data_IF_105402235692
#
_entry.id   IF_105402235692
#
_cell.length_a   1.000
_cell.length_b   1.000
_cell.length_c   1.000
_cell.angle_alpha   90.00
_cell.angle_beta   90.00
_cell.angle_gamma   90.00
#
_symmetry.space_group_name_H-M   'P 1'
#
loop_
_entity.id
_entity.type
_entity.pdbx_description
1 polymer ?
#
# COMPACT_ATOMS: atom_id res chain seq x y z
N UNK A 1 -11.92 -13.48 41.47
CA UNK A 1 -12.35 -13.22 40.82
C UNK A 1 -12.15 -12.82 39.32
N UNK A 2 -11.98 -13.18 38.23
CA UNK A 2 -12.48 -14.47 37.53
C UNK A 2 -13.15 -12.47 36.13
N UNK A 3 -13.24 -12.11 34.94
CA UNK A 3 -12.35 -13.20 34.18
C UNK A 3 -12.25 -12.13 32.80
N UNK A 4 -11.59 -12.41 31.89
CA UNK A 4 -11.28 -11.38 31.04
C UNK A 4 -12.01 -11.52 29.79
N UNK A 5 -12.00 -11.04 28.74
CA UNK A 5 -12.70 -10.53 27.35
C UNK A 5 -12.25 -9.92 26.33
N UNK A 6 -11.31 -10.82 25.43
CA UNK A 6 -11.73 -10.34 23.94
C UNK A 6 -11.20 -8.96 23.72
N UNK A 7 -9.80 -8.55 22.64
CA UNK A 7 -9.52 -9.44 21.81
C UNK A 7 -10.55 -9.10 20.62
N UNK A 8 -10.32 -7.92 19.75
CA UNK A 8 -10.46 -8.08 18.46
C UNK A 8 -9.85 -6.65 17.71
N UNK A 9 -8.85 -6.86 16.73
CA UNK A 9 -8.71 -5.30 15.84
C UNK A 9 -9.56 -5.52 14.89
N UNK A 10 -9.86 -4.11 15.34
CA UNK A 10 -10.82 -3.23 13.56
C UNK A 10 -9.77 -2.86 12.71
N UNK A 11 -9.15 -3.94 11.86
CA UNK A 11 -8.45 -3.72 10.98
C UNK A 11 -8.94 -4.55 9.48
N UNK A 12 -10.09 -4.37 9.27
CA UNK A 12 -10.36 -5.51 7.88
C UNK A 12 -11.28 -4.78 7.29
N UNK A 13 -11.99 -3.52 7.72
CA UNK A 13 -12.76 -2.93 6.88
C UNK A 13 -12.31 -2.13 6.22
N UNK A 14 -11.06 -1.06 6.24
CA UNK A 14 -10.63 -0.26 5.68
C UNK A 14 -9.75 -0.99 4.25
N UNK A 15 -9.33 -2.20 4.14
CA UNK A 15 -8.72 -3.01 3.30
C UNK A 15 -9.52 -3.61 2.11
N UNK A 16 -11.25 -3.44 2.37
CA UNK A 16 -12.24 -3.39 1.05
C UNK A 16 -12.56 -2.50 0.47
N UNK A 17 -12.38 -1.21 0.95
CA UNK A 17 -13.25 -0.27 0.64
C UNK A 17 -11.71 0.36 -0.43
N UNK A 18 -10.45 0.57 -0.22
CA UNK A 18 -9.58 0.45 -1.54
C UNK A 18 -9.85 -0.73 -2.40
N UNK A 19 -10.03 -1.76 -2.59
CA UNK A 19 -10.40 -2.82 -3.65
C UNK A 19 -11.46 -2.50 -4.38
N UNK A 20 -12.53 -1.93 -3.75
CA UNK A 20 -13.60 -1.27 -5.00
C UNK A 20 -13.51 0.23 -5.58
N UNK A 21 -12.65 0.68 -4.76
CA UNK A 21 -11.93 2.16 -5.18
C UNK A 21 -11.17 2.36 -6.87
N UNK A 22 -10.14 0.95 -7.19
CA UNK A 22 -9.59 -0.01 -8.22
C UNK A 22 -10.44 -0.38 -9.09
N UNK A 23 -11.56 -0.78 -9.12
CA UNK A 23 -13.12 -1.88 -10.08
C UNK A 23 -13.91 -1.17 -10.59
N UNK A 24 -14.02 0.01 -9.71
CA UNK A 24 -14.78 1.42 -10.87
C UNK A 24 -13.39 2.35 -11.70
N UNK A 25 -12.57 2.38 -11.60
CA UNK A 25 -11.59 2.95 -12.36
C UNK A 25 -11.25 1.81 -13.34
N UNK A 26 -11.57 0.86 -13.57
CA UNK A 26 -11.40 -0.24 -14.80
C UNK A 26 -12.09 -0.43 -15.76
N UNK A 27 -13.54 0.04 -15.63
CA UNK A 27 -14.69 -0.15 -16.85
C UNK A 27 -14.87 1.34 -17.37
N UNK A 28 -14.44 2.33 -16.81
CA UNK A 28 -14.66 3.20 -18.01
C UNK A 28 -13.34 3.22 -19.17
N UNK A 29 -13.32 2.07 -19.83
CA UNK A 29 -11.95 2.00 -20.82
C UNK A 29 -12.41 0.74 -21.93
N UNK A 30 -13.96 0.95 -21.96
CA UNK A 30 -15.02 0.59 -23.45
C UNK A 30 -16.14 1.43 -24.15
N UNK A 31 -15.44 2.34 -24.12
CA UNK A 31 -16.51 2.64 -25.38
C UNK A 31 -16.23 2.18 -26.82
N UNK A 32 -17.50 2.17 -27.86
CA UNK A 32 -17.40 1.17 -28.32
C UNK A 32 -16.48 1.82 -30.16
N UNK A 33 -15.76 1.18 -30.42
CA UNK A 33 -14.90 1.24 -31.67
C UNK A 33 -16.26 1.45 -32.67
N UNK A 34 -16.41 3.02 -33.13
CA UNK A 34 -17.16 3.06 -34.64
C UNK A 34 -16.45 2.25 -35.86
N UNK A 35 -17.03 1.97 -36.52
CA UNK A 35 -17.45 1.00 -37.50
C UNK A 35 -16.36 2.02 -38.56
N UNK A 36 -15.98 1.29 -39.90
CA UNK A 36 -15.11 2.16 -40.81
C UNK A 36 -16.32 2.83 -41.85
N UNK A 37 -16.64 3.84 -41.30
CA UNK A 37 -17.62 4.91 -42.29
C UNK A 37 -17.00 5.60 -43.47
N UNK A 38 -17.81 5.86 -44.32
CA UNK A 38 -17.20 5.48 -46.00
C UNK A 38 -16.51 6.54 -45.80
N UNK A 39 -15.30 6.55 -46.76
CA UNK A 39 -14.25 7.62 -47.46
C UNK A 39 -14.93 8.69 -47.72
N UNK A 40 -14.15 10.06 -47.07
CA UNK A 40 -14.83 11.32 -47.49
C UNK A 40 -14.81 10.93 -49.06
N UNK A 41 -15.49 11.64 -49.71
CA UNK A 41 -15.87 12.24 -51.04
C UNK A 41 -15.20 13.80 -50.87
N UNK A 42 -13.45 13.45 -51.49
CA UNK A 42 -12.91 14.69 -51.73
C UNK A 42 -13.48 16.32 -51.72
N UNK A 43 -13.51 16.93 -50.32
CA UNK A 43 -13.28 17.94 -50.86
C UNK A 43 -12.66 18.60 -51.74
N UNK A 44 -12.75 19.52 -52.69
CA UNK A 44 -11.93 20.57 -53.27
C UNK A 44 -10.92 20.55 -52.72
N UNK A 45 -9.93 20.22 -52.67
CA UNK A 45 -8.43 20.95 -52.46
C UNK A 45 -8.27 22.74 -52.94
N UNK A 46 -8.14 23.42 -52.02
CA UNK A 46 -7.58 24.81 -52.01
C UNK A 46 -7.04 25.00 -53.26
N UNK A 47 -7.70 24.99 -54.53
CA UNK A 47 -7.00 25.52 -55.82
C UNK A 47 -5.43 26.46 -55.34
N UNK A 48 -4.25 25.15 -55.52
CA UNK A 48 -2.98 26.28 -55.47
C UNK A 48 -3.37 27.17 -56.51
N UNK A 49 -3.25 28.40 -56.46
CA UNK A 49 -3.22 29.88 -56.56
C UNK A 49 -2.04 29.64 -57.61
N UNK A 50 -2.18 29.32 -58.81
CA UNK A 50 -1.24 29.23 -59.76
C UNK A 50 -0.40 30.64 -60.03
N UNK A 51 0.60 30.39 -59.34
CA UNK A 51 1.76 31.47 -59.42
C UNK A 51 1.80 32.08 -60.77
N UNK A 52 1.38 33.86 -60.75
CA UNK A 52 1.43 33.69 -62.08
C UNK A 52 3.13 33.94 -62.21
N UNK A 53 3.36 33.19 -63.65
CA UNK A 53 4.39 33.70 -63.83
C UNK A 53 5.29 34.65 -63.87
N UNK A 54 6.66 35.29 -63.93
CA UNK A 54 7.11 36.91 -63.77
C UNK A 54 6.64 37.07 -65.03
N UNK A 55 6.24 38.66 -65.29
CA UNK A 55 5.38 39.28 -66.17
C UNK A 55 6.72 39.37 -67.75
N UNK A 56 6.98 38.71 -68.31
CA UNK A 56 7.54 38.48 -69.86
C UNK A 56 6.95 39.92 -69.64
N UNK A 57 8.54 40.93 -70.34
CA UNK A 57 8.76 42.09 -70.74
C UNK A 57 7.76 42.14 -71.94
N UNK A 58 6.95 42.94 -71.25
CA UNK A 58 5.68 43.53 -72.53
C UNK A 58 6.23 44.30 -73.64
N UNK A 59 6.26 43.87 -74.59
CA UNK A 59 6.84 44.32 -75.88
C UNK A 59 6.82 45.92 -76.28
N UNK A 60 7.47 46.66 -76.36
CA UNK A 60 7.39 47.74 -76.13
C UNK A 60 6.00 48.74 -77.12
N UNK A 61 4.94 49.42 -77.35
CA UNK A 61 3.99 49.45 -78.03
C UNK A 61 4.62 50.49 -79.12
N UNK A 62 4.03 49.73 -80.59
CA UNK A 62 4.80 50.36 -81.69
C UNK A 62 3.51 51.24 -81.78
N UNK A 63 4.51 52.56 -82.27
CA UNK A 63 4.51 53.44 -82.52
C UNK A 63 3.24 53.90 -83.59
N UNK A 64 1.83 53.92 -82.97
CA UNK A 64 0.93 54.06 -83.91
C UNK A 64 0.84 55.51 -85.32
N UNK A 65 1.28 55.15 -86.69
CA UNK A 65 1.15 56.17 -87.46
C UNK A 65 -0.36 56.41 -87.78
N UNK A 66 -0.44 57.87 -87.60
CA UNK A 66 -1.73 58.54 -87.76
C UNK A 66 -1.23 59.19 -89.26
N UNK A 67 -2.47 58.64 -89.93
CA UNK A 67 -2.62 59.25 -91.78
C UNK A 67 -2.95 60.12 -91.56
N UNK A 68 -2.28 61.35 -92.52
CA UNK A 68 -2.60 62.58 -92.35
C UNK A 68 -3.51 63.32 -93.23
N UNK A 69 -4.36 64.03 -92.05
CA UNK A 69 -5.68 64.42 -92.35
C UNK A 69 -5.72 64.97 -93.97
N UNK A 70 -6.60 64.77 -94.57
CA UNK A 70 -6.75 65.85 -96.29
C UNK A 70 -7.47 66.82 -95.72
N UNK A 71 -6.27 67.96 -96.69
CA UNK A 71 -6.37 69.58 -96.44
C UNK A 71 -7.78 69.66 -97.14
N UNK A 72 -9.08 70.64 -96.26
CA UNK A 72 -10.29 70.56 -97.02
C UNK A 72 -10.25 72.07 -97.86
N UNK A 73 -10.85 71.59 -99.17
CA UNK A 73 -10.65 72.46 -100.41
C UNK A 73 -11.10 73.46 -99.91
N UNK A 74 -9.79 74.78 -100.68
CA UNK A 74 -10.35 76.45 -100.60
C UNK A 74 -11.70 76.57 -101.78
N UNK A 75 -12.41 75.67 -102.22
CA UNK A 75 -13.47 75.83 -103.61
C UNK A 75 -14.59 76.76 -103.18
N UNK A 76 -15.07 75.83 -101.68
CA UNK A 76 -16.24 76.87 -101.63
C UNK A 76 -16.31 77.97 -101.24
N UNK A 77 -15.05 78.89 -100.89
CA UNK A 77 -14.62 80.45 -100.62
C UNK A 77 -14.76 81.12 -102.10
N UNK A 78 -14.06 80.59 -102.55
CA UNK A 78 -14.14 80.72 -104.82
C UNK A 78 -15.30 80.80 -105.46
N UNK A 79 -16.12 79.91 -104.99
CA UNK A 79 -17.72 79.42 -105.41
C UNK A 79 -18.48 80.50 -104.77
N UNK A 80 -18.15 80.91 -103.62
CA UNK A 80 -19.14 82.09 -103.00
C UNK A 80 -18.71 83.35 -103.84
N UNK A 81 -17.68 83.54 -104.02
CA UNK A 81 -17.31 85.16 -105.29
C UNK A 81 -17.28 84.88 -106.46
N UNK A 82 -17.41 83.75 -106.95
CA UNK A 82 -18.19 83.69 -108.20
C UNK A 82 -19.54 84.02 -108.41
N UNK A 83 -20.33 83.26 -107.49
CA UNK A 83 -21.74 83.38 -107.27
C UNK A 83 -22.12 84.78 -107.51
N UNK A 84 -21.84 85.43 -106.52
CA UNK A 84 -21.56 87.06 -106.27
C UNK A 84 -21.16 87.68 -107.06
N UNK A 85 -20.28 87.44 -107.61
CA UNK A 85 -20.16 87.86 -109.43
C UNK A 85 -21.03 88.22 -110.23
N UNK A 86 -21.15 86.47 -111.05
CA UNK A 86 -22.65 86.53 -111.43
C UNK A 86 -23.79 87.08 -111.11
N UNK A 87 -24.25 87.16 -110.13
CA UNK A 87 -25.51 87.64 -109.94
C UNK A 87 -25.30 89.28 -109.36
N UNK A 88 -23.98 90.01 -109.95
CA UNK A 88 -24.57 91.42 -109.69
C UNK A 88 -24.18 91.72 -111.37
N UNK A 89 -23.66 90.61 -111.97
CA UNK A 89 -23.10 91.50 -113.19
C UNK A 89 -24.60 91.21 -114.35
N UNK A 90 -25.38 90.59 -113.63
CA UNK A 90 -26.84 90.34 -113.93
C UNK A 90 -27.51 91.86 -113.81
N UNK A 91 -27.32 92.58 -112.87
CA UNK A 91 -27.73 93.94 -112.68
C UNK A 91 -27.93 94.70 -113.80
N UNK A 92 -27.01 95.26 -114.51
CA UNK A 92 -26.58 95.71 -115.24
C UNK A 92 -27.25 95.75 -117.39
N UNK A 93 -27.37 94.02 -117.30
CA UNK A 93 -28.10 93.36 -117.93
C UNK A 93 -29.53 93.24 -118.42
N UNK A 94 -30.12 93.67 -117.28
CA UNK A 94 -31.27 93.47 -116.95
C UNK A 94 -31.67 95.25 -117.25
N UNK A 95 -31.02 95.86 -116.26
CA UNK A 95 -31.31 97.32 -116.68
C UNK A 95 -30.66 97.88 -118.25
N UNK A 96 -29.97 97.31 -119.15
CA UNK A 96 -30.43 97.88 -120.16
C UNK A 96 -31.16 97.24 -121.50
N UNK A 97 -31.76 96.23 -120.92
CA UNK A 97 -32.96 95.32 -121.05
C UNK A 97 -33.97 95.67 -121.59
N UNK A 98 -34.14 96.45 -120.06
CA UNK A 98 -35.74 97.30 -119.88
C UNK A 98 -35.60 98.85 -120.37
N UNK A 99 -34.18 98.75 -120.82
CA UNK A 99 -34.09 100.32 -121.56
C UNK A 99 -34.86 100.39 -123.10
N UNK A 100 -34.77 99.34 -123.67
CA UNK A 100 -34.87 99.01 -125.48
C UNK A 100 -36.46 99.08 -125.83
N UNK A 101 -37.61 99.90 -124.87
CA UNK A 101 -38.93 99.90 -124.79
C UNK A 101 -38.89 100.88 -125.35
N UNK A 102 -38.23 101.83 -125.60
CA UNK A 102 -38.72 103.25 -125.80
C UNK A 102 -37.36 104.45 -126.81
N UNK A 103 -37.73 104.55 -128.10
CA UNK A 103 -36.81 105.07 -128.87
C UNK A 103 -35.71 106.08 -128.61
N UNK A 104 -34.37 106.44 -128.33
CA UNK A 104 -33.45 106.33 -129.50
C UNK A 104 -32.47 105.56 -129.54
N UNK A 105 -31.91 104.71 -130.70
CA UNK A 105 -30.57 103.68 -130.09
C UNK A 105 -29.21 105.13 -130.87
N UNK A 106 -28.18 104.88 -130.21
CA UNK A 106 -26.75 106.16 -130.38
C UNK A 106 -26.80 107.00 -129.56
N UNK A 107 -27.16 107.61 -128.69
CA UNK A 107 -26.05 108.43 -128.02
C UNK A 107 -25.43 107.93 -126.35
N UNK A 108 -24.02 107.43 -127.45
CA UNK A 108 -22.81 106.61 -126.14
C UNK A 108 -22.25 107.62 -125.34
N UNK A 109 -22.69 108.40 -124.34
CA UNK A 109 -22.13 108.99 -123.49
C UNK A 109 -21.51 107.91 -122.89
N UNK A 110 -19.85 107.81 -123.21
CA UNK A 110 -18.95 107.21 -122.73
C UNK A 110 -18.80 107.17 -120.71
N UNK A 111 -19.23 108.53 -120.33
CA UNK A 111 -19.65 108.77 -118.81
C UNK A 111 -20.66 107.62 -118.39
N UNK A 112 -21.36 107.11 -119.07
CA UNK A 112 -22.95 106.31 -118.39
C UNK A 112 -21.94 104.75 -118.30
N UNK A 113 -21.26 104.35 -119.00
CA UNK A 113 -20.39 103.46 -119.61
C UNK A 113 -19.21 103.20 -118.39
N UNK A 114 -18.62 104.06 -117.58
CA UNK A 114 -17.25 104.26 -116.99
C UNK A 114 -17.84 104.16 -115.92
N UNK A 115 -18.66 104.64 -115.15
CA UNK A 115 -20.08 104.77 -113.99
C UNK A 115 -20.09 103.46 -113.99
N UNK A 116 -20.51 102.75 -114.82
CA UNK A 116 -21.49 101.54 -114.29
C UNK A 116 -20.72 100.55 -114.51
N UNK A 117 -19.60 100.58 -114.90
CA UNK A 117 -18.03 100.02 -114.45
C UNK A 117 -17.53 100.11 -113.44
N UNK A 118 -17.63 101.16 -112.97
CA UNK A 118 -16.59 101.45 -111.68
C UNK A 118 -17.56 100.61 -110.46
N UNK A 119 -19.00 101.28 -110.79
CA UNK A 119 -19.69 100.25 -109.85
C UNK A 119 -19.64 99.08 -109.44
N UNK A 120 -19.77 98.36 -110.57
CA UNK A 120 -19.84 97.12 -110.85
C UNK A 120 -17.99 96.47 -110.81
N UNK A 121 -16.97 96.75 -110.88
CA UNK A 121 -15.99 96.95 -110.16
C UNK A 121 -15.53 96.53 -108.97
N UNK A 122 -16.14 97.91 -108.12
CA UNK A 122 -15.78 98.07 -106.58
C UNK A 122 -15.91 96.84 -106.24
N UNK A 123 -17.17 96.36 -106.33
CA UNK A 123 -17.37 95.61 -105.12
C UNK A 123 -17.51 94.06 -105.13
N UNK A 124 -16.70 94.02 -106.80
CA UNK A 124 -16.27 92.28 -107.19
C UNK A 124 -14.84 92.20 -106.36
N UNK A 125 -14.10 93.49 -106.70
CA UNK A 125 -12.47 93.51 -105.71
C UNK A 125 -12.78 93.39 -104.45
N UNK A 126 -13.84 93.80 -103.94
CA UNK A 126 -13.95 93.48 -102.50
C UNK A 126 -14.20 92.40 -101.91
N UNK A 127 -14.88 91.40 -102.05
CA UNK A 127 -15.19 90.08 -102.18
C UNK A 127 -13.99 89.13 -102.36
N UNK A 128 -13.36 89.22 -103.84
CA UNK A 128 -11.85 88.81 -103.90
C UNK A 128 -10.91 89.14 -102.76
N UNK A 129 -10.55 89.58 -102.37
CA UNK A 129 -9.81 90.52 -101.21
C UNK A 129 -10.26 89.80 -100.08
N UNK A 130 -11.46 89.41 -99.85
CA UNK A 130 -12.10 89.13 -98.46
C UNK A 130 -12.16 87.68 -98.50
N UNK A 131 -12.09 86.82 -99.28
CA UNK A 131 -12.13 85.64 -100.22
C UNK A 131 -10.41 85.08 -99.52
N UNK A 132 -9.45 86.16 -100.16
CA UNK A 132 -8.01 85.69 -99.87
C UNK A 132 -7.48 86.06 -98.42
N UNK A 133 -7.98 86.70 -97.82
CA UNK A 133 -8.02 86.91 -96.36
C UNK A 133 -8.42 86.05 -95.60
N UNK A 134 -9.47 85.23 -96.03
CA UNK A 134 -9.94 84.16 -95.22
C UNK A 134 -9.62 82.83 -95.65
N UNK A 135 -8.20 82.65 -97.01
CA UNK A 135 -8.08 81.67 -97.20
C UNK A 135 -6.45 81.86 -96.44
N UNK A 136 -6.05 82.98 -96.17
CA UNK A 136 -4.78 83.18 -95.50
C UNK A 136 -4.87 82.91 -93.97
N UNK A 137 -5.78 83.33 -93.29
CA UNK A 137 -6.65 83.09 -92.72
C UNK A 137 -6.56 82.23 -91.79
N UNK A 138 -7.25 80.90 -92.68
CA UNK A 138 -7.09 79.19 -92.23
C UNK A 138 -6.04 78.60 -92.33
N UNK A 139 -4.89 79.75 -93.13
CA UNK A 139 -3.46 78.62 -93.34
C UNK A 139 -2.76 79.37 -91.85
N UNK A 140 -2.78 80.09 -91.32
CA UNK A 140 -2.26 80.46 -90.04
C UNK A 140 -2.75 79.99 -88.57
N UNK A 141 -3.94 79.51 -88.66
CA UNK A 141 -4.75 78.89 -87.50
C UNK A 141 -4.36 77.22 -88.15
N UNK A 142 -3.82 77.11 -89.05
CA UNK A 142 -3.63 75.30 -89.29
C UNK A 142 -1.95 75.24 -88.84
N UNK A 143 -0.89 76.48 -88.66
CA UNK A 143 0.34 76.39 -88.44
C UNK A 143 0.28 76.78 -86.75
N UNK A 144 -0.49 78.01 -86.40
CA UNK A 144 -0.17 77.92 -85.19
C UNK A 144 -0.80 76.63 -83.96
N UNK A 145 -1.94 75.53 -84.42
CA UNK A 145 -2.60 74.37 -84.09
C UNK A 145 -1.57 73.42 -84.37
N UNK A 146 -0.42 73.31 -85.25
CA UNK A 146 0.98 72.35 -85.54
C UNK A 146 1.71 72.63 -84.61
N UNK A 147 2.42 74.06 -84.19
CA UNK A 147 3.01 74.50 -82.99
C UNK A 147 2.55 73.81 -81.39
N UNK A 148 1.27 74.36 -81.06
CA UNK A 148 0.44 73.74 -80.01
C UNK A 148 1.26 72.34 -79.93
N UNK A 149 0.43 71.37 -80.90
CA UNK A 149 0.40 70.08 -81.05
C UNK A 149 2.07 69.58 -81.01
N UNK A 150 3.13 69.77 -80.95
CA UNK A 150 4.74 69.34 -81.26
C UNK A 150 4.94 69.93 -79.89
N UNK A 151 4.47 71.20 -79.38
CA UNK A 151 4.95 71.51 -77.75
C UNK A 151 4.40 70.24 -77.13
N UNK A 152 2.89 70.17 -76.95
CA UNK A 152 2.14 69.24 -76.17
C UNK A 152 2.84 67.73 -76.26
N UNK A 153 3.05 67.54 -78.03
CA UNK A 153 3.85 65.96 -77.47
C UNK A 153 5.11 65.99 -76.79
N UNK A 154 5.74 67.25 -76.36
CA UNK A 154 7.32 67.44 -75.75
C UNK A 154 7.01 67.74 -74.29
N UNK A 155 5.72 67.88 -73.76
CA UNK A 155 5.79 68.21 -72.80
C UNK A 155 4.71 66.53 -72.06
N UNK A 156 4.24 66.00 -72.56
CA UNK A 156 3.62 65.21 -72.19
C UNK A 156 4.52 63.62 -71.71
N UNK A 157 5.67 63.05 -72.76
CA UNK A 157 6.41 62.18 -71.96
C UNK A 157 7.45 62.94 -70.63
N UNK A 158 7.61 63.91 -70.11
CA UNK A 158 8.16 64.52 -68.73
C UNK A 158 7.32 64.58 -67.73
N UNK A 159 5.60 64.66 -68.22
CA UNK A 159 4.79 64.68 -67.25
C UNK A 159 4.57 62.73 -66.77
N UNK A 160 4.70 62.29 -67.67
CA UNK A 160 4.29 60.36 -67.43
C UNK A 160 5.52 60.59 -67.36
N UNK A 161 6.64 60.66 -67.52
CA UNK A 161 7.98 60.18 -66.45
C UNK A 161 7.91 61.01 -65.15
N UNK A 162 7.48 62.12 -64.40
CA UNK A 162 7.23 62.56 -62.92
C UNK A 162 6.37 61.61 -62.50
N UNK A 163 5.23 61.43 -63.10
CA UNK A 163 3.88 60.08 -62.31
C UNK A 163 4.43 59.10 -61.74
N UNK A 164 5.19 58.45 -63.21
CA UNK A 164 5.61 56.48 -62.79
C UNK A 164 6.79 57.12 -61.60
N UNK A 165 8.24 58.04 -61.63
CA UNK A 165 9.20 58.07 -60.55
C UNK A 165 8.19 58.48 -59.32
N UNK A 166 7.10 59.43 -59.13
CA UNK A 166 5.96 59.37 -57.98
C UNK A 166 5.94 57.92 -57.40
N UNK A 167 5.22 57.59 -58.54
CA UNK A 167 4.42 56.19 -58.11
C UNK A 167 5.82 55.17 -57.20
N UNK A 168 6.43 55.22 -58.12
CA UNK A 168 7.71 54.12 -57.56
C UNK A 168 8.44 55.05 -56.18
N UNK A 169 8.63 56.17 -55.93
CA UNK A 169 9.04 56.76 -54.74
C UNK A 169 8.55 56.29 -53.83
N UNK A 170 6.53 56.68 -54.04
CA UNK A 170 5.55 55.99 -52.83
C UNK A 170 5.70 54.86 -52.63
N UNK A 171 5.92 53.95 -53.93
CA UNK A 171 5.51 52.34 -53.49
C UNK A 171 7.16 52.14 -52.51
N UNK A 172 8.21 52.39 -53.18
CA UNK A 172 9.58 52.45 -52.06
C UNK A 172 9.15 53.01 -50.73
N UNK A 173 8.86 54.00 -50.41
CA UNK A 173 8.33 54.26 -49.30
C UNK A 173 7.25 53.45 -48.48
N UNK A 174 6.22 53.25 -49.29
CA UNK A 174 5.26 52.04 -48.40
C UNK A 174 6.08 50.64 -48.13
N UNK A 175 6.99 50.20 -48.86
CA UNK A 175 7.93 49.18 -48.56
C UNK A 175 9.12 49.19 -47.82
N UNK A 176 9.67 50.56 -47.56
CA UNK A 176 10.52 50.74 -46.47
C UNK A 176 9.69 50.52 -45.09
N UNK A 177 8.74 51.11 -45.69
CA UNK A 177 7.42 50.90 -44.07
C UNK A 177 7.15 49.90 -43.81
N UNK A 178 6.97 48.95 -44.37
CA UNK A 178 6.42 47.25 -44.40
C UNK A 178 8.05 46.48 -44.12
N UNK A 179 8.71 47.26 -44.31
CA UNK A 179 10.15 46.10 -44.15
C UNK A 179 10.66 46.35 -42.46
N UNK A 180 10.44 47.52 -42.11
CA UNK A 180 10.47 48.80 -40.74
C UNK A 180 9.86 47.70 -40.03
N UNK A 181 8.48 47.76 -40.13
CA UNK A 181 7.09 47.04 -39.31
C UNK A 181 7.61 45.44 -39.50
N UNK A 182 7.95 44.73 -40.27
CA UNK A 182 9.02 43.59 -40.24
C UNK A 182 9.37 43.18 -39.53
N UNK A 183 10.39 43.94 -39.19
CA UNK A 183 11.95 43.86 -38.46
C UNK A 183 11.41 44.27 -36.97
N UNK A 184 10.89 45.14 -37.00
CA UNK A 184 9.88 45.83 -35.27
C UNK A 184 9.10 44.45 -35.20
N UNK A 185 8.72 43.61 -35.71
CA UNK A 185 7.86 41.98 -35.43
C UNK A 185 9.00 41.25 -35.00
N UNK A 186 10.31 40.98 -36.04
CA UNK A 186 11.13 40.08 -36.02
C UNK A 186 11.87 40.24 -34.50
N UNK A 187 11.85 41.66 -34.14
CA UNK A 187 12.94 42.04 -32.84
C UNK A 187 12.10 41.81 -31.81
N UNK A 188 10.72 42.07 -31.51
CA UNK A 188 9.66 41.40 -30.55
C UNK A 188 9.35 39.59 -30.47
N UNK A 189 9.53 39.10 -31.68
CA UNK A 189 9.61 37.59 -31.80
C UNK A 189 10.90 37.47 -31.11
N UNK A 190 12.11 37.94 -31.10
CA UNK A 190 13.34 37.49 -31.05
C UNK A 190 13.66 37.54 -29.06
N UNK A 191 12.97 39.00 -28.81
CA UNK A 191 12.65 38.99 -27.50
C UNK A 191 11.94 38.20 -26.44
N UNK A 192 10.80 38.10 -27.47
CA UNK A 192 9.66 36.64 -26.80
C UNK A 192 10.72 35.40 -26.37
N UNK A 193 11.23 34.87 -27.66
CA UNK A 193 12.07 33.85 -27.50
C UNK A 193 13.46 33.94 -26.60
N UNK A 194 13.83 34.75 -26.22
CA UNK A 194 15.12 35.31 -25.25
C UNK A 194 13.82 35.03 -24.07
N UNK A 195 12.96 35.55 -23.58
CA UNK A 195 12.39 35.76 -22.32
C UNK A 195 11.84 34.16 -22.08
N UNK A 196 11.66 33.58 -23.19
CA UNK A 196 11.05 32.12 -23.18
C UNK A 196 11.98 30.87 -22.48
N UNK A 197 13.61 31.14 -23.55
CA UNK A 197 14.58 30.50 -23.50
C UNK A 197 15.25 30.91 -21.64
N UNK A 198 15.53 31.97 -21.39
CA UNK A 198 15.39 32.51 -19.70
C UNK A 198 14.79 31.99 -18.54
N UNK A 199 13.41 31.89 -18.90
CA UNK A 199 12.11 31.12 -18.23
C UNK A 199 12.29 29.13 -18.02
N UNK A 200 12.51 28.87 -19.68
CA UNK A 200 12.62 27.63 -19.66
C UNK A 200 14.36 26.97 -18.92
N UNK A 201 15.60 28.03 -19.01
CA UNK A 201 16.56 27.64 -18.65
C UNK A 201 16.42 27.56 -16.59
N UNK A 202 15.69 29.01 -15.88
CA UNK A 202 15.14 28.22 -14.80
C UNK A 202 14.34 27.35 -14.65
N UNK A 203 14.03 27.00 -15.12
CA UNK A 203 12.61 25.70 -15.07
C UNK A 203 13.76 24.47 -14.87
N UNK A 204 14.63 24.65 -15.72
CA UNK A 204 15.52 23.31 -16.05
C UNK A 204 16.75 23.38 -14.84
N UNK A 205 17.16 24.55 -14.51
CA UNK A 205 17.61 24.69 -13.15
C UNK A 205 16.94 24.14 -12.17
N UNK A 206 15.75 24.67 -11.85
CA UNK A 206 15.16 24.52 -10.62
C UNK A 206 14.47 22.95 -11.05
N UNK A 207 14.18 21.95 -11.96
CA UNK A 207 14.03 20.80 -11.78
C UNK A 207 15.32 20.18 -11.67
N UNK A 208 16.58 20.23 -12.09
CA UNK A 208 18.19 19.60 -11.61
C UNK A 208 17.99 20.10 -10.58
N UNK A 209 17.86 20.88 -9.36
CA UNK A 209 18.22 20.92 -8.12
C UNK A 209 16.99 20.32 -7.37
N UNK A 210 16.07 20.08 -7.89
CA UNK A 210 15.09 19.10 -7.17
C UNK A 210 15.12 17.76 -7.05
N UNK A 211 15.95 17.38 -8.43
CA UNK A 211 16.77 15.91 -8.91
C UNK A 211 18.00 15.80 -8.07
N UNK A 212 18.42 16.27 -8.23
CA UNK A 212 19.95 16.46 -7.21
C UNK A 212 19.19 16.35 -5.58
N UNK A 213 18.32 17.02 -5.17
CA UNK A 213 18.26 16.71 -3.75
C UNK A 213 17.46 15.51 -3.49
N UNK A 214 16.65 15.00 -4.69
CA UNK A 214 15.82 13.65 -4.39
C UNK A 214 16.97 12.56 -4.68
N UNK A 215 18.14 12.67 -5.38
CA UNK A 215 19.27 11.89 -5.43
C UNK A 215 20.19 11.78 -4.03
N UNK A 216 20.20 13.02 -3.69
CA UNK A 216 20.86 12.84 -2.21
C UNK A 216 20.15 12.18 -1.36
N UNK A 217 18.60 12.48 -0.86
CA UNK A 217 17.80 11.73 0.08
C UNK A 217 17.65 10.83 -0.44
N UNK A 218 17.63 9.95 -1.99
CA UNK A 218 17.33 8.54 -1.91
C UNK A 218 18.91 8.00 -1.15
N UNK A 219 19.97 8.30 -1.81
CA UNK A 219 21.36 7.92 -1.32
C UNK A 219 21.53 8.22 -0.22
N UNK A 220 21.14 9.01 1.14
CA UNK A 220 21.45 8.92 2.25
C UNK A 220 19.97 7.84 3.01
N UNK A 221 18.97 7.49 2.13
CA UNK A 221 17.96 6.80 2.47
C UNK A 221 18.83 5.29 2.54
N UNK A 222 19.31 4.88 1.28
CA UNK A 222 19.90 3.63 0.57
C UNK A 222 21.01 3.59 2.03
N UNK A 223 21.97 4.72 2.10
CA UNK A 223 22.85 4.64 3.40
C UNK A 223 22.72 4.17 4.69
N UNK A 224 21.56 4.48 5.25
CA UNK A 224 21.08 3.94 6.52
C UNK A 224 20.54 2.92 6.45
N UNK A 225 19.70 2.49 5.29
CA UNK A 225 18.89 1.19 5.00
C UNK A 225 20.54 -0.01 5.05
N UNK A 226 21.84 -0.01 4.63
CA UNK A 226 22.60 -0.57 4.29
C UNK A 226 22.82 -0.62 5.92
N UNK A 227 23.14 0.21 6.73
CA UNK A 227 23.74 0.63 8.32
C UNK A 227 22.79 -0.54 8.85
N UNK A 228 21.60 -0.11 9.16
CA UNK A 228 20.77 -1.30 9.60
C UNK A 228 20.63 -2.26 9.60
N UNK A 229 21.14 -2.66 8.04
CA UNK A 229 21.44 -4.46 7.50
C UNK A 229 22.81 -4.98 7.98
N UNK A 230 23.42 -4.26 7.99
CA UNK A 230 25.11 -4.79 8.55
C UNK A 230 24.47 -4.74 10.05
N UNK A 231 24.09 -3.75 10.94
CA UNK A 231 23.44 -4.13 12.48
C UNK A 231 22.74 -5.52 12.45
N UNK A 232 21.46 -5.77 12.01
CA UNK A 232 20.59 -7.05 11.89
C UNK A 232 21.84 -8.17 11.77
N UNK A 233 22.75 -7.94 10.63
CA UNK A 233 23.79 -8.44 10.10
C UNK A 233 24.62 -9.07 11.74
N UNK A 234 25.12 -7.99 12.29
CA UNK A 234 26.20 -8.22 13.37
C UNK A 234 25.39 -8.74 14.57
N UNK A 235 24.08 -8.36 14.23
CA UNK A 235 22.84 -8.86 15.83
C UNK A 235 23.29 -10.21 15.60
N UNK A 236 22.54 -10.52 14.16
CA UNK A 236 22.34 -12.09 14.10
C UNK A 236 23.79 -12.74 13.90
N UNK A 237 24.55 -12.63 13.79
CA UNK A 237 26.08 -13.03 14.23
C UNK A 237 26.16 -13.73 15.64
N UNK A 238 26.00 -12.76 16.45
CA UNK A 238 26.22 -12.41 17.89
C UNK A 238 25.13 -13.29 18.42
N UNK A 239 23.94 -13.28 18.10
CA UNK A 239 23.18 -14.47 18.66
C UNK A 239 23.03 -15.06 18.24
N UNK A 240 23.74 -15.96 16.84
CA UNK A 240 24.39 -16.94 16.79
C UNK A 240 25.10 -17.49 17.42
N UNK A 241 26.48 -16.94 17.85
CA UNK A 241 27.61 -17.22 18.29
C UNK A 241 26.87 -17.74 20.37
N UNK A 242 26.37 -16.45 20.81
CA UNK A 242 25.58 -16.70 21.89
C UNK A 242 24.73 -18.14 21.97
N UNK A 243 24.32 -18.41 21.20
CA UNK A 243 23.22 -19.74 20.97
C UNK A 243 24.04 -20.81 20.74
N UNK A 244 25.16 -20.72 20.26
CA UNK A 244 26.19 -21.98 19.98
C UNK A 244 26.98 -22.43 21.50
N UNK A 245 27.51 -21.40 21.95
CA UNK A 245 28.11 -21.14 22.89
C UNK A 245 27.21 -21.80 24.23
N UNK A 246 25.84 -21.21 24.70
CA UNK A 246 24.99 -21.51 25.45
C UNK A 246 24.42 -23.30 25.01
N UNK A 247 24.14 -23.75 23.63
CA UNK A 247 24.29 -24.93 23.67
C UNK A 247 25.47 -25.91 24.14
N UNK A 248 26.53 -25.19 23.63
CA UNK A 248 28.10 -26.40 24.60
C UNK A 248 28.38 -26.16 25.76
N UNK A 249 27.47 -25.03 26.28
CA UNK A 249 27.34 -25.23 27.81
C UNK A 249 26.35 -25.94 28.53
N UNK A 250 25.25 -26.11 27.71
CA UNK A 250 24.18 -27.01 28.13
C UNK A 250 24.75 -28.47 28.04
N UNK A 251 25.36 -28.48 27.04
CA UNK A 251 25.73 -29.87 26.18
C UNK A 251 26.99 -30.61 27.95
N UNK A 252 27.96 -29.69 28.06
CA UNK A 252 28.63 -29.89 29.16
C UNK A 252 27.93 -30.10 30.77
N UNK A 253 26.83 -29.59 30.71
CA UNK A 253 26.41 -29.79 32.23
C UNK A 253 25.49 -31.04 31.98
N UNK A 254 24.81 -31.09 30.64
CA UNK A 254 24.34 -32.53 30.53
C UNK A 254 24.98 -33.59 30.55
N UNK A 255 26.51 -33.58 30.10
CA UNK A 255 27.58 -34.73 30.44
C UNK A 255 27.98 -34.10 32.19
N UNK A 256 28.01 -33.43 32.87
CA UNK A 256 28.40 -33.79 33.76
C UNK A 256 26.91 -34.34 35.17
N UNK A 257 26.06 -33.77 34.89
CA UNK A 257 24.56 -34.51 35.31
C UNK A 257 25.04 -35.49 35.27
N UNK A 258 25.10 -36.07 33.57
CA UNK A 258 25.16 -37.76 33.25
C UNK A 258 25.88 -38.52 33.91
N UNK A 259 27.08 -38.07 34.19
CA UNK A 259 28.51 -38.69 34.58
C UNK A 259 27.90 -38.86 36.36
N UNK A 260 27.13 -37.72 37.32
CA UNK A 260 26.86 -38.05 38.59
C UNK A 260 25.73 -38.35 38.53
N UNK A 261 24.96 -39.04 38.07
CA UNK A 261 23.75 -39.71 37.87
C UNK A 261 23.93 -40.58 37.85
N UNK A 262 25.32 -41.78 36.53
CA UNK A 262 25.97 -42.78 36.42
C UNK A 262 26.68 -43.39 38.10
N UNK A 263 27.20 -42.13 38.70
CA UNK A 263 27.80 -42.28 39.25
C UNK A 263 26.77 -42.45 40.80
N UNK A 264 25.67 -42.13 40.81
CA UNK A 264 24.87 -42.15 41.83
C UNK A 264 23.87 -43.29 41.48
N UNK A 265 23.89 -43.34 40.32
CA UNK A 265 22.76 -45.16 40.25
C UNK A 265 23.96 -46.04 40.63
N UNK A 266 25.22 -45.97 40.28
CA UNK A 266 26.44 -47.11 40.85
C UNK A 266 26.37 -47.14 42.24
N UNK A 267 26.53 -46.14 42.91
CA UNK A 267 26.61 -45.99 44.72
C UNK A 267 24.95 -46.60 45.30
N UNK A 268 24.02 -46.11 44.37
CA UNK A 268 22.80 -46.79 45.21
C UNK A 268 22.42 -48.32 44.54
N UNK A 269 23.43 -48.80 43.76
CA UNK A 269 23.45 -50.20 43.01
C UNK A 269 24.44 -51.13 44.11
N UNK A 270 25.47 -50.54 44.19
CA UNK A 270 26.32 -50.92 45.71
C UNK A 270 25.74 -50.83 47.10
N UNK A 271 24.99 -49.59 47.66
CA UNK A 271 23.83 -49.93 48.70
C UNK A 271 22.71 -50.82 48.55
N UNK A 272 22.56 -50.92 47.54
CA UNK A 272 20.90 -51.92 47.48
C UNK A 272 21.52 -53.55 47.29
N UNK A 273 22.70 -53.41 46.96
CA UNK A 273 23.27 -55.00 46.97
C UNK A 273 23.86 -54.99 48.68
N UNK A 274 24.25 -54.42 48.95
CA UNK A 274 24.97 -54.43 50.10
C UNK A 274 23.50 -54.52 51.17
N UNK A 275 22.58 -54.16 51.09
CA UNK A 275 20.73 -53.53 52.01
C UNK A 275 20.48 -54.96 51.46
N UNK A 276 20.39 -55.44 50.36
CA UNK A 276 19.91 -57.02 49.66
C UNK A 276 21.09 -58.40 50.98
N UNK A 277 22.04 -58.27 50.81
CA UNK A 277 22.61 -59.28 51.94
C UNK A 277 22.28 -59.14 53.19
N UNK A 278 22.67 -57.61 53.86
CA UNK A 278 21.60 -57.30 54.86
C UNK A 278 20.44 -58.10 54.97
N UNK A 279 19.62 -58.06 53.98
CA UNK A 279 18.13 -58.77 54.35
C UNK A 279 18.15 -60.30 54.39
N UNK A 280 18.73 -60.89 53.56
CA UNK A 280 19.02 -62.23 53.54
C UNK A 280 19.44 -62.74 54.68
N UNK A 281 20.52 -61.89 54.93
CA UNK A 281 21.27 -62.25 56.53
C UNK A 281 19.98 -62.08 58.00
N UNK A 282 19.73 -61.10 57.91
CA UNK A 282 18.68 -60.52 58.87
C UNK A 282 17.30 -61.97 58.28
N UNK A 283 16.93 -61.84 57.56
CA UNK A 283 15.95 -63.02 57.07
C UNK A 283 16.39 -64.57 57.51
N UNK A 284 17.43 -64.82 57.74
CA UNK A 284 17.64 -66.33 57.85
C UNK A 284 18.43 -66.40 59.31
N UNK A 285 18.71 -65.42 60.24
CA UNK A 285 18.51 -65.44 61.55
C UNK A 285 17.22 -65.62 62.06
N UNK A 286 15.71 -64.83 61.48
CA UNK A 286 14.36 -64.50 62.03
C UNK A 286 14.40 -66.20 61.72
N UNK A 287 14.69 -66.82 60.38
CA UNK A 287 14.27 -68.19 60.01
C UNK A 287 14.60 -69.01 61.27
N UNK A 288 16.36 -68.87 61.85
CA UNK A 288 16.67 -69.87 62.66
C UNK A 288 16.17 -69.57 63.57
N UNK A 289 15.97 -68.31 64.54
CA UNK A 289 14.79 -67.83 65.60
C UNK A 289 13.78 -68.53 65.57
N UNK A 290 12.71 -68.72 64.71
CA UNK A 290 11.81 -69.31 64.55
C UNK A 290 11.84 -70.93 64.58
N UNK A 291 12.52 -71.47 64.01
CA UNK A 291 13.27 -72.95 64.23
C UNK A 291 13.38 -73.12 65.67
N UNK A 292 14.46 -72.52 66.35
CA UNK A 292 14.40 -72.76 67.72
C UNK A 292 13.66 -72.41 68.72
N UNK A 293 12.49 -71.10 68.63
CA UNK A 293 11.13 -71.06 68.91
C UNK A 293 10.55 -72.26 68.47
N UNK A 294 10.10 -72.53 67.54
CA UNK A 294 9.25 -74.23 67.42
C UNK A 294 9.98 -75.72 68.02
N UNK A 295 11.37 -75.02 68.02
CA UNK A 295 11.88 -76.57 68.94
C UNK A 295 11.73 -76.74 70.22
N UNK A 296 11.79 -75.24 70.98
CA UNK A 296 11.28 -74.78 72.26
C UNK A 296 9.82 -75.45 73.03
N UNK A 297 8.62 -74.73 71.52
CA UNK A 297 7.18 -74.99 71.59
C UNK A 297 7.08 -76.73 71.89
N UNK A 298 7.58 -77.15 70.73
CA UNK A 298 7.43 -78.90 70.55
C UNK A 298 7.98 -79.50 72.29
N UNK A 299 9.30 -78.99 72.83
CA UNK A 299 10.12 -79.39 74.34
C UNK A 299 8.91 -79.28 74.97
N UNK A 300 8.57 -77.87 75.20
CA UNK A 300 7.17 -77.53 75.71
C UNK A 300 6.13 -78.48 75.97
N UNK A 301 5.56 -78.73 74.76
CA UNK A 301 4.61 -80.00 74.36
C UNK A 301 4.99 -80.58 74.88
N UNK A 302 6.04 -81.72 74.74
CA UNK A 302 6.43 -83.02 75.56
C UNK A 302 6.24 -82.43 76.88
N UNK A 303 7.08 -81.86 77.03
CA UNK A 303 6.98 -81.69 78.97
C UNK A 303 5.43 -80.82 79.65
N UNK A 304 4.70 -80.30 78.81
CA UNK A 304 3.26 -80.64 79.34
C UNK A 304 2.28 -81.54 79.05
N UNK A 305 2.74 -82.58 78.33
CA UNK A 305 2.28 -83.91 78.28
C UNK A 305 2.82 -85.18 79.19
N UNK A 306 3.94 -84.59 79.68
CA UNK A 306 4.56 -85.36 80.77
C UNK A 306 3.93 -84.94 82.19
N UNK A 307 4.17 -84.06 82.47
CA UNK A 307 3.53 -82.80 83.79
C UNK A 307 1.90 -83.54 83.84
N UNK A 308 1.02 -83.34 82.77
CA UNK A 308 -0.32 -83.84 82.47
C UNK A 308 0.35 -85.01 83.26
N UNK A 309 0.25 -86.33 82.37
CA UNK A 309 0.72 -87.83 82.87
C UNK A 309 1.06 -87.85 84.48
N UNK A 310 2.04 -86.91 84.84
CA UNK A 310 2.17 -87.31 86.31
C UNK A 310 1.35 -86.47 87.09
N UNK A 311 0.28 -85.36 86.68
CA UNK A 311 -0.42 -85.13 87.17
C UNK A 311 -1.81 -85.83 87.96
N UNK A 312 -2.14 -86.41 86.58
CA UNK A 312 -2.78 -87.68 86.30
C UNK A 312 -2.29 -88.38 87.70
N UNK A 313 -1.59 -88.99 87.79
CA UNK A 313 -1.03 -90.03 88.68
C UNK A 313 -0.96 -89.34 89.75
N UNK A 314 -0.76 -88.24 90.30
CA UNK A 314 -1.20 -87.87 91.47
C UNK A 314 -2.10 -87.67 91.63
N UNK A 315 -3.41 -86.98 90.95
CA UNK A 315 -4.30 -87.19 91.59
C UNK A 315 -5.22 -89.01 92.16
N UNK A 316 -4.51 -89.61 91.21
CA UNK A 316 -5.01 -91.27 91.55
C UNK A 316 -4.30 -91.57 92.66
N UNK A 317 -2.85 -91.19 93.64
CA UNK A 317 -2.54 -91.35 94.12
C UNK A 317 -3.03 -90.32 95.63
N UNK A 318 -3.72 -89.13 95.28
CA UNK A 318 -4.33 -88.81 96.28
C UNK A 318 -5.59 -89.08 96.77
N UNK A 319 -6.48 -89.89 95.63
CA UNK A 319 -7.58 -90.28 95.72
C UNK A 319 -6.99 -91.75 96.62
N UNK A 320 -6.71 -92.61 96.03
CA UNK A 320 -6.50 -93.58 96.98
C UNK A 320 -5.65 -93.29 98.49
N UNK A 321 -5.02 -92.11 99.11
CA UNK A 321 -4.51 -92.05 99.83
C UNK A 321 -6.12 -91.73 100.80
N UNK A 322 -6.37 -90.49 100.20
CA UNK A 322 -7.76 -90.37 101.28
C UNK A 322 -9.01 -91.39 101.48
N UNK A 323 -9.03 -92.53 100.26
CA UNK A 323 -9.53 -93.74 100.96
C UNK A 323 -8.83 -94.43 101.87
N UNK A 324 -6.89 -94.63 101.84
CA UNK A 324 -6.76 -95.54 102.96
C UNK A 324 -6.87 -94.36 104.31
N UNK A 325 -7.11 -93.37 104.41
CA UNK A 325 -7.55 -92.35 105.57
C UNK A 325 -8.81 -92.52 106.18
N UNK A 326 -9.98 -92.89 105.08
CA UNK A 326 -11.03 -93.21 104.98
C UNK A 326 -11.37 -94.21 106.11
N UNK A 327 -10.76 -95.22 105.47
CA UNK A 327 -10.43 -96.69 105.77
C UNK A 327 -9.60 -96.59 107.52
N UNK A 328 -8.67 -95.76 107.16
CA UNK A 328 -7.65 -96.11 108.64
C UNK A 328 -8.85 -94.91 109.77
N UNK A 329 -9.69 -94.26 109.77
CA UNK A 329 -10.35 -93.37 110.64
C UNK A 329 -11.45 -94.20 110.90
N UNK A 330 -12.29 -95.10 110.10
CA UNK A 330 -13.02 -95.81 110.08
C UNK A 330 -12.38 -97.19 111.21
N UNK A 331 -10.95 -97.77 111.06
CA UNK A 331 -10.43 -98.67 111.87
C UNK A 331 -10.27 -98.37 113.15
N UNK A 332 -9.54 -97.05 113.45
CA UNK A 332 -9.29 -96.20 114.97
C UNK A 332 -10.59 -95.86 115.14
N UNK A 333 -11.86 -95.84 114.95
CA UNK A 333 -13.13 -95.66 115.42
C UNK A 333 -13.53 -97.08 116.02
N UNK A 334 -12.98 -97.98 115.53
CA UNK A 334 -13.48 -99.78 116.04
C UNK A 334 -12.64 -99.79 117.06
N UNK A 335 -11.57 -99.42 117.51
CA UNK A 335 -10.29 -99.72 118.36
C UNK A 335 -10.57 -98.54 119.53
N UNK A 336 -11.15 -97.75 119.23
CA UNK A 336 -11.79 -96.40 120.66
C UNK A 336 -12.94 -97.35 121.12
N UNK A 337 -14.04 -97.70 120.09
CA UNK A 337 -15.11 -98.56 120.88
C UNK A 337 -14.55 -100.20 121.71
N UNK A 338 -13.66 -100.24 121.53
CA UNK A 338 -13.33 -102.15 121.26
C UNK A 338 -12.65 -101.43 123.16
N UNK A 339 -11.40 -100.22 123.27
CA UNK A 339 -11.01 -99.83 124.50
C UNK A 339 -12.10 -99.44 125.59
N UNK A 340 -13.55 -98.61 124.93
CA UNK A 340 -14.38 -98.56 125.81
C UNK A 340 -14.82 -99.34 126.38
N UNK A 341 -14.97 -100.20 126.16
CA UNK A 341 -15.68 -101.87 126.40
C UNK A 341 -14.57 -102.90 127.19
N UNK A 342 -13.58 -102.50 127.02
CA UNK A 342 -12.50 -102.82 128.11
C UNK A 342 -12.33 -102.34 129.44
N UNK A 343 -12.17 -100.63 129.13
CA UNK A 343 -12.34 -100.23 130.43
C UNK A 343 -13.78 -100.20 131.15
N UNK A 344 -14.43 -100.49 130.66
CA UNK A 344 -16.03 -101.16 131.72
C UNK A 344 -15.55 -102.02 132.34
N UNK A 345 -14.35 -103.33 131.51
CA UNK A 345 -14.44 -104.36 132.22
C UNK A 345 -13.53 -104.28 133.50
N UNK A 346 -12.57 -103.14 133.34
CA UNK A 346 -11.08 -103.20 134.03
C UNK A 346 -12.09 -102.60 135.43
N UNK A 347 -13.26 -101.29 135.08
CA UNK A 347 -14.18 -100.83 135.81
C UNK A 347 -14.80 -101.39 136.90
N UNK A 348 -15.51 -102.77 136.77
CA UNK A 348 -16.09 -103.96 137.26
C UNK A 348 -15.15 -104.48 138.31
N UNK A 349 -13.65 -104.96 137.48
CA UNK A 349 -12.74 -105.45 138.55
C UNK A 349 -12.00 -104.64 139.52
N UNK A 350 -11.95 -103.91 139.74
CA UNK A 350 -11.59 -102.71 140.67
C UNK A 350 -12.48 -102.76 141.87
N UNK A 351 -14.03 -102.47 141.22
CA UNK A 351 -14.83 -102.63 142.38
C UNK A 351 -14.95 -104.11 143.02
N UNK A 352 -14.81 -104.70 142.47
CA UNK A 352 -14.64 -106.42 142.95
C UNK A 352 -13.49 -106.16 143.97
N UNK A 353 -12.41 -105.79 143.81
CA UNK A 353 -11.12 -105.76 144.55
C UNK A 353 -10.73 -105.18 145.20
N UNK A 354 -11.71 -103.96 145.79
CA UNK A 354 -11.92 -102.68 146.72
C UNK A 354 -12.92 -103.66 147.69
N UNK A 355 -14.29 -104.04 147.55
CA UNK A 355 -14.95 -104.69 148.43
C UNK A 355 -14.07 -106.52 148.69
N UNK A 356 -13.19 -106.42 148.55
CA UNK A 356 -12.28 -108.27 149.07
C UNK A 356 -11.64 -107.18 150.29
N UNK A 357 -10.50 -106.59 149.76
CA UNK A 357 -9.66 -106.01 150.65
C UNK A 357 -10.29 -105.39 151.79
N UNK A 358 -11.94 -104.75 151.73
CA UNK A 358 -12.17 -104.52 152.81
C UNK A 358 -13.10 -105.41 153.95
N UNK A 359 -13.40 -106.58 153.51
CA UNK A 359 -13.60 -107.70 154.15
C UNK A 359 -12.53 -108.26 155.37
N UNK A 360 -11.41 -108.64 154.46
CA UNK A 360 -9.69 -108.86 154.63
C UNK A 360 -9.41 -107.79 156.23
N UNK A 361 -9.55 -106.27 156.25
CA UNK A 361 -9.21 -105.53 157.07
C UNK A 361 -9.68 -105.81 158.26
N UNK A 362 -10.94 -106.49 158.80
CA UNK A 362 -12.72 -106.51 159.39
C UNK A 362 -12.08 -107.73 160.25
N UNK A 363 -11.64 -108.99 159.75
CA UNK A 363 -11.41 -109.66 160.62
C UNK A 363 -9.90 -109.55 160.77
N UNK A 364 -9.24 -109.07 160.39
CA UNK A 364 -7.48 -108.90 160.92
C UNK A 364 -8.07 -108.27 162.64
N UNK A 365 -8.58 -107.62 162.85
CA UNK A 365 -9.06 -106.34 163.49
C UNK A 365 -9.53 -107.34 164.69
N UNK A 366 -10.35 -108.12 164.77
CA UNK A 366 -10.49 -109.15 165.52
C UNK A 366 -9.78 -109.70 166.06
N UNK A 367 -9.36 -110.60 165.23
CA UNK A 367 -7.90 -111.43 165.96
C UNK A 367 -6.96 -111.19 166.79
N UNK A 368 -6.60 -109.55 166.58
CA UNK A 368 -5.89 -108.58 167.45
C UNK A 368 -6.49 -108.21 168.25
N UNK A 369 -7.81 -108.53 168.77
CA UNK A 369 -8.47 -108.07 170.13
C UNK A 369 -8.45 -108.89 171.01
N UNK A 370 -8.64 -110.50 170.77
CA UNK A 370 -8.51 -111.98 171.23
C UNK A 370 -7.43 -112.03 171.75
N UNK A 371 -6.19 -112.05 171.08
CA UNK A 371 -4.85 -111.91 171.24
C UNK A 371 -4.42 -111.23 172.98
N UNK A 372 -4.97 -109.93 173.19
CA UNK A 372 -4.33 -109.20 173.75
C UNK A 372 -5.13 -109.29 175.46
N UNK A 373 -5.99 -110.76 175.48
CA UNK A 373 -6.84 -110.91 176.42
C UNK A 373 -6.32 -112.05 177.13
N UNK A 374 -5.60 -112.82 176.58
CA UNK A 374 -4.57 -114.13 177.23
C UNK A 374 -3.39 -113.50 177.74
N UNK A 375 -2.95 -112.73 177.53
CA UNK A 375 -1.55 -112.56 178.13
C UNK A 375 -0.98 -112.44 179.61
N UNK A 376 -2.25 -112.53 180.18
CA UNK A 376 -1.69 -111.93 181.88
C UNK A 376 -2.50 -112.61 182.97
N UNK A 377 -1.32 -114.26 183.20
CA UNK A 377 -0.58 -114.16 184.33
C UNK A 377 0.46 -114.85 184.40
N UNK A 378 1.13 -114.70 185.21
CA UNK A 378 2.90 -115.31 185.72
C UNK A 378 2.72 -116.18 186.80
N UNK A 379 3.79 -116.85 187.37
CA UNK A 379 4.56 -117.61 188.69
C UNK A 379 3.23 -118.06 189.74
N UNK A 380 3.45 -119.34 189.00
CA UNK A 380 4.27 -120.67 190.77
C UNK A 380 3.62 -120.62 192.21
N UNK A 381 3.44 -121.16 193.00
CA UNK A 381 4.69 -122.10 193.65
C UNK A 381 4.11 -123.99 192.50
#
# INVERSE_FOLDING_TARGET
>A
MSNPAEDRPTTEVEADAAVEATAEAAVEAAAPRPAPEAAPEPEPEPERQSEPAPPVFAAAPSPVRRRPAKAPSDAPAWLAAAFVSILWALAPIAFALGYRQGKSPFDHDPFVLLILAAMALGPAGLVWVAASLFVEGRRLRRESGRAARLADEMVAPAVAAGISAGEIATGLQAEVARAGEAAERMARQLEGLRAAMEAEAGRLDAAARTAGSAAGEMAAGLGRERERLEGLASGLDARTTAVTDAIARQARLVGEVSDLAETQLREAEAAFTAGSTGFTDAAGRLADSARAAGETLGQQAVRLEGAGASLAEHMSGVERTLEARRTGILAAAQALRAEQEGLAAEGEAHLARLSEVGGQARLSAADMRDSALKGARPCRP
#
